data_IF_836985015086
#
_entry.id   IF_836985015086
#
_cell.length_a   1.000
_cell.length_b   1.000
_cell.length_c   1.000
_cell.angle_alpha   90.00
_cell.angle_beta   90.00
_cell.angle_gamma   90.00
#
_symmetry.space_group_name_H-M   'P 1'
#
loop_
_entity.id
_entity.type
_entity.pdbx_description
1 polymer ?
#
# COMPACT_ATOMS: atom_id res chain seq x y z
N UNK A 1 4.47 20.27 21.35
CA UNK A 1 5.07 21.25 21.88
C UNK A 1 6.70 21.16 21.97
N UNK A 2 7.88 22.05 21.09
CA UNK A 2 9.00 21.67 21.56
C UNK A 2 9.38 22.81 23.14
N UNK A 3 10.13 21.65 23.62
CA UNK A 3 10.49 21.91 25.11
C UNK A 3 12.05 22.74 24.04
N UNK A 4 11.87 24.23 24.26
CA UNK A 4 12.33 24.94 24.25
C UNK A 4 13.30 25.71 25.57
N UNK A 5 14.75 25.92 25.68
CA UNK A 5 14.90 26.37 26.91
C UNK A 5 14.43 27.82 26.59
N UNK A 6 13.78 28.76 27.34
CA UNK A 6 13.01 30.47 26.98
C UNK A 6 14.00 31.28 26.91
N UNK A 7 14.59 31.86 26.42
CA UNK A 7 15.18 33.42 26.63
C UNK A 7 14.34 33.79 27.26
N UNK A 8 14.28 34.61 28.08
CA UNK A 8 13.45 35.68 29.57
C UNK A 8 12.44 37.09 28.50
N UNK A 9 12.38 36.46 26.88
CA UNK A 9 11.80 37.87 26.28
C UNK A 9 10.39 37.39 24.74
N UNK A 10 9.97 38.07 24.51
CA UNK A 10 9.36 38.01 23.53
C UNK A 10 10.30 37.81 21.74
N UNK A 11 10.11 36.34 21.96
CA UNK A 11 10.94 35.92 20.25
C UNK A 11 10.60 36.52 18.97
N UNK A 12 11.68 37.17 18.32
CA UNK A 12 11.41 37.99 17.39
C UNK A 12 11.95 37.41 16.00
N UNK A 13 10.94 37.74 15.17
CA UNK A 13 10.74 37.30 13.82
C UNK A 13 11.51 38.10 12.77
N UNK A 14 12.27 37.86 11.86
CA UNK A 14 12.15 36.36 11.19
C UNK A 14 13.37 35.39 12.55
N UNK A 15 12.98 34.31 12.56
CA UNK A 15 13.56 33.04 13.56
C UNK A 15 13.88 32.21 13.21
N UNK A 16 15.49 32.02 13.48
CA UNK A 16 15.81 30.17 12.91
C UNK A 16 15.72 29.44 14.14
N UNK A 17 15.26 27.85 13.64
CA UNK A 17 15.23 26.68 14.85
C UNK A 17 16.33 26.28 14.32
N UNK A 18 17.50 25.56 15.15
CA UNK A 18 18.50 24.80 14.54
C UNK A 18 18.40 23.78 15.61
N UNK A 19 17.88 22.41 14.66
CA UNK A 19 18.25 21.10 15.53
C UNK A 19 19.38 20.47 14.89
N UNK A 20 19.85 19.50 15.77
CA UNK A 20 21.11 18.50 15.45
C UNK A 20 20.54 16.80 16.20
N UNK A 21 20.72 16.04 14.99
CA UNK A 21 20.19 14.71 15.35
C UNK A 21 22.11 13.91 14.98
N UNK A 22 21.85 12.78 15.91
CA UNK A 22 22.98 12.36 15.73
C UNK A 22 22.76 10.55 15.75
N UNK A 23 23.62 9.71 16.06
CA UNK A 23 23.81 8.52 16.03
C UNK A 23 23.37 8.06 17.51
N UNK A 24 24.20 8.90 18.33
CA UNK A 24 23.83 8.82 19.64
C UNK A 24 23.45 9.76 20.47
N UNK A 25 23.38 10.25 21.80
CA UNK A 25 22.77 11.61 22.14
C UNK A 25 23.35 12.51 22.23
N UNK A 26 25.35 11.92 21.98
CA UNK A 26 26.49 12.83 22.39
C UNK A 26 27.11 13.41 21.01
N UNK A 27 26.81 12.07 20.03
CA UNK A 27 27.43 12.75 18.83
C UNK A 27 26.82 13.25 17.92
N UNK A 28 26.94 14.38 17.26
CA UNK A 28 25.81 15.08 15.76
C UNK A 28 26.44 14.64 14.66
N UNK A 29 25.66 14.47 13.80
CA UNK A 29 25.95 14.27 12.26
C UNK A 29 25.12 14.95 11.44
N UNK A 30 24.21 15.44 11.96
CA UNK A 30 23.11 16.37 11.01
C UNK A 30 22.22 17.30 11.84
N UNK A 31 22.59 18.97 11.08
CA UNK A 31 21.92 19.77 11.67
C UNK A 31 20.92 20.17 10.81
N UNK A 32 19.97 20.76 11.17
CA UNK A 32 18.51 21.36 10.23
C UNK A 32 18.50 22.52 10.96
N UNK A 33 18.39 23.42 9.86
CA UNK A 33 18.09 24.98 10.10
C UNK A 33 16.73 25.54 9.53
N UNK A 34 15.85 25.92 10.02
CA UNK A 34 14.56 26.39 9.30
C UNK A 34 14.32 27.76 10.26
N UNK A 35 13.58 28.40 9.24
CA UNK A 35 13.48 29.64 9.50
C UNK A 35 11.67 30.41 9.28
N UNK A 36 11.40 30.72 10.62
CA UNK A 36 10.18 31.24 10.63
C UNK A 36 9.93 32.65 10.31
N UNK A 37 9.00 32.64 9.72
CA UNK A 37 8.62 34.47 8.82
C UNK A 37 7.54 34.86 10.69
N UNK A 38 6.92 34.25 11.64
CA UNK A 38 5.74 34.43 11.85
C UNK A 38 5.57 33.43 13.15
N UNK A 39 4.96 33.56 14.43
CA UNK A 39 4.72 32.34 15.54
C UNK A 39 3.72 31.71 14.60
N UNK A 40 3.87 29.99 15.36
CA UNK A 40 2.96 29.39 14.74
C UNK A 40 3.04 29.60 13.25
N UNK A 41 3.38 30.05 12.31
CA UNK A 41 3.97 30.02 11.33
C UNK A 41 4.64 28.64 10.54
N UNK A 42 4.47 28.22 8.65
CA UNK A 42 5.38 27.19 8.67
C UNK A 42 6.53 27.71 8.32
N UNK A 43 6.98 26.41 8.02
CA UNK A 43 8.64 26.71 7.89
C UNK A 43 8.81 27.40 7.01
N UNK A 44 9.00 28.87 6.62
CA UNK A 44 9.63 29.48 4.92
C UNK A 44 10.59 28.94 4.47
N UNK A 45 11.85 28.42 5.07
CA UNK A 45 12.94 28.09 4.52
C UNK A 45 13.66 27.10 5.34
N UNK A 46 14.18 26.03 4.88
CA UNK A 46 14.92 24.84 5.37
C UNK A 46 16.44 24.45 4.93
N UNK A 47 17.51 24.60 5.48
CA UNK A 47 18.40 24.00 5.23
C UNK A 47 19.16 22.40 5.73
N UNK A 48 19.71 21.58 5.76
CA UNK A 48 20.35 20.51 5.82
C UNK A 48 21.97 20.38 5.66
N UNK A 49 22.28 20.07 6.68
CA UNK A 49 23.57 19.72 6.87
C UNK A 49 23.90 18.10 7.74
N UNK A 50 25.23 17.33 6.98
CA UNK A 50 25.02 16.38 7.29
C UNK A 50 26.74 15.94 7.12
N UNK A 51 27.38 14.87 8.58
CA UNK A 51 28.82 14.22 8.05
C UNK A 51 28.74 13.43 8.12
N UNK A 52 29.48 12.46 7.74
CA UNK A 52 30.13 10.79 8.14
C UNK A 52 31.21 10.80 9.29
N UNK A 53 32.12 12.11 9.20
CA UNK A 53 33.49 12.27 9.76
C UNK A 53 33.73 12.41 10.97
N UNK A 54 32.78 13.45 11.35
CA UNK A 54 32.71 14.90 12.48
C UNK A 54 31.92 15.42 13.08
N UNK A 55 31.77 15.79 14.63
CA UNK A 55 30.50 16.13 14.89
C UNK A 55 30.26 17.46 14.38
N UNK A 56 29.29 17.50 13.65
CA UNK A 56 28.89 18.41 12.84
C UNK A 56 28.57 20.06 13.42
N UNK A 57 28.25 19.79 14.81
CA UNK A 57 28.21 21.41 15.67
C UNK A 57 29.61 21.85 15.75
N UNK A 58 30.76 21.23 15.14
CA UNK A 58 32.46 21.39 15.65
C UNK A 58 32.68 21.87 14.10
N UNK A 59 32.14 21.49 12.91
CA UNK A 59 32.77 21.59 11.87
C UNK A 59 32.55 23.13 11.55
N UNK A 60 33.86 23.50 11.16
CA UNK A 60 33.97 24.77 10.97
C UNK A 60 33.51 25.67 9.20
N UNK A 61 32.81 24.59 8.80
CA UNK A 61 32.97 24.65 7.67
C UNK A 61 31.27 25.11 7.51
N UNK A 62 30.53 24.24 7.93
CA UNK A 62 28.81 24.29 8.72
C UNK A 62 28.68 25.00 8.87
N UNK A 63 29.53 25.33 10.30
CA UNK A 63 29.41 26.77 11.25
C UNK A 63 28.98 28.05 9.97
N UNK A 64 30.13 28.46 9.37
CA UNK A 64 29.76 29.58 8.41
C UNK A 64 28.78 29.33 7.86
N UNK A 65 28.62 28.25 6.86
CA UNK A 65 27.49 27.69 6.03
C UNK A 65 26.20 28.15 7.21
N UNK A 66 25.70 27.72 8.02
CA UNK A 66 24.78 28.16 8.66
C UNK A 66 25.03 29.51 8.79
N UNK A 67 25.78 30.19 9.60
CA UNK A 67 26.20 31.63 9.57
C UNK A 67 25.14 32.32 8.39
N UNK A 68 25.38 32.27 7.15
CA UNK A 68 25.38 32.80 5.99
C UNK A 68 23.86 32.11 5.61
N UNK A 69 23.22 31.60 5.72
CA UNK A 69 21.81 31.07 5.86
C UNK A 69 20.99 31.92 6.88
N UNK A 70 21.57 32.10 8.14
CA UNK A 70 21.02 32.88 9.28
C UNK A 70 20.56 34.67 8.32
N UNK A 71 22.11 34.60 8.18
CA UNK A 71 22.29 36.38 7.68
C UNK A 71 21.52 36.62 6.62
N UNK A 72 21.36 35.91 5.15
CA UNK A 72 20.39 36.09 4.25
C UNK A 72 19.29 35.97 4.16
N UNK A 73 19.27 35.47 5.54
CA UNK A 73 16.89 35.79 5.86
C UNK A 73 17.01 36.65 6.68
N UNK A 74 18.03 37.50 7.54
CA UNK A 74 17.74 38.65 8.42
C UNK A 74 17.52 38.06 9.42
N UNK A 75 17.60 37.14 10.20
CA UNK A 75 16.69 36.56 11.08
C UNK A 75 17.16 37.67 12.36
N UNK A 76 16.30 37.36 12.85
CA UNK A 76 16.32 38.45 14.06
C UNK A 76 16.42 37.36 15.50
N UNK A 77 16.36 36.38 15.92
CA UNK A 77 16.27 35.47 17.18
C UNK A 77 17.06 34.28 16.19
N UNK A 78 17.50 33.30 17.20
CA UNK A 78 18.16 31.90 17.15
C UNK A 78 17.47 31.19 18.30
N UNK A 79 16.72 30.10 18.04
CA UNK A 79 16.52 29.19 18.63
C UNK A 79 17.30 27.69 18.61
N UNK A 80 17.54 27.25 19.63
CA UNK A 80 18.25 25.78 19.66
C UNK A 80 18.44 24.76 20.56
N UNK A 81 18.22 23.46 20.21
CA UNK A 81 17.79 22.42 21.07
C UNK A 81 18.86 22.46 21.84
N UNK A 82 18.71 21.82 23.10
CA UNK A 82 19.57 21.91 24.50
C UNK A 82 20.35 20.65 23.95
N UNK A 83 19.56 20.15 22.98
CA UNK A 83 20.38 18.26 22.75
C UNK A 83 19.85 18.06 21.53
N UNK A 84 20.93 16.69 21.55
CA UNK A 84 19.96 16.34 20.14
C UNK A 84 18.81 15.46 20.05
N UNK A 85 18.08 16.20 19.14
CA UNK A 85 16.27 15.71 19.19
C UNK A 85 16.40 13.85 18.63
N UNK A 86 17.31 13.26 18.21
CA UNK A 86 16.94 12.34 17.58
C UNK A 86 17.81 11.24 16.21
N UNK A 87 17.79 10.05 16.22
CA UNK A 87 18.60 9.39 14.97
C UNK A 87 18.51 10.76 13.93
N UNK A 88 19.80 10.47 13.35
CA UNK A 88 19.62 11.24 11.69
C UNK A 88 18.67 10.33 10.80
N UNK A 89 18.53 9.37 10.91
CA UNK A 89 17.40 8.35 10.06
C UNK A 89 15.81 9.14 10.83
N UNK A 90 14.77 9.02 9.69
CA UNK A 90 13.66 9.42 9.43
C UNK A 90 12.58 8.12 9.78
N UNK A 91 11.42 7.90 10.71
CA UNK A 91 10.76 7.49 10.75
C UNK A 91 9.64 7.20 10.25
N UNK A 92 9.08 6.24 9.52
CA UNK A 92 8.22 6.46 8.39
C UNK A 92 9.01 6.52 6.56
N UNK A 93 10.41 6.96 7.04
CA UNK A 93 11.29 6.52 5.25
C UNK A 93 12.31 5.76 5.78
N UNK A 94 13.20 5.75 6.51
CA UNK A 94 14.38 5.14 6.84
C UNK A 94 14.07 3.78 7.49
N UNK A 95 12.88 3.40 8.35
CA UNK A 95 12.74 2.64 9.04
C UNK A 95 11.00 2.47 9.35
N UNK A 96 10.73 1.17 10.01
CA UNK A 96 8.88 1.62 9.99
C UNK A 96 8.42 2.17 11.39
N UNK A 97 7.45 2.82 10.71
CA UNK A 97 6.51 4.07 11.73
C UNK A 97 6.74 2.90 13.28
N UNK A 98 6.96 3.24 14.33
CA UNK A 98 6.41 2.69 15.69
C UNK A 98 7.56 2.06 16.13
N UNK A 99 8.37 1.51 15.37
CA UNK A 99 9.84 0.58 15.42
C UNK A 99 11.33 1.58 15.75
N UNK A 100 12.00 1.22 16.01
CA UNK A 100 13.05 1.47 16.96
C UNK A 100 13.95 1.33 15.45
N UNK A 101 15.02 2.56 15.39
CA UNK A 101 15.88 2.42 14.49
C UNK A 101 16.95 1.63 14.35
N UNK A 102 17.31 0.62 13.44
CA UNK A 102 17.95 -0.32 13.58
C UNK A 102 19.45 -0.36 13.37
N UNK A 103 19.97 0.85 12.78
CA UNK A 103 20.99 1.63 12.91
C UNK A 103 21.89 3.06 13.98
N UNK A 104 20.70 3.20 14.98
CA UNK A 104 21.28 4.05 16.16
C UNK A 104 20.32 2.73 17.28
N UNK A 105 20.76 2.04 18.06
CA UNK A 105 20.57 1.46 19.03
C UNK A 105 20.78 2.14 20.56
N UNK A 106 21.27 3.20 20.25
CA UNK A 106 21.34 4.48 20.89
C UNK A 106 19.57 5.18 21.52
N UNK A 107 19.49 5.27 20.71
CA UNK A 107 17.69 5.69 20.82
C UNK A 107 16.79 4.71 20.59
N UNK A 108 16.64 3.61 21.25
CA UNK A 108 15.83 2.81 21.72
C UNK A 108 15.49 2.96 22.35
N UNK A 109 14.14 2.95 22.78
CA UNK A 109 13.26 3.61 23.87
C UNK A 109 13.58 4.80 24.35
N UNK A 110 14.37 5.70 23.82
CA UNK A 110 13.94 7.21 24.40
C UNK A 110 13.42 7.97 23.37
N UNK A 111 12.70 8.92 24.07
CA UNK A 111 11.55 9.97 23.03
C UNK A 111 12.73 11.11 22.89
N UNK A 112 12.45 10.96 21.70
CA UNK A 112 13.22 12.18 20.70
C UNK A 112 12.65 13.32 20.82
N UNK A 113 11.44 14.23 21.54
CA UNK A 113 11.17 15.53 21.96
C UNK A 113 11.32 15.96 23.36
N UNK A 114 11.11 14.64 24.31
CA UNK A 114 11.83 14.64 25.95
C UNK A 114 12.93 14.31 26.76
N UNK A 115 13.77 13.31 25.48
CA UNK A 115 14.49 12.75 25.78
C UNK A 115 14.54 12.08 27.26
N UNK A 116 13.60 10.88 27.20
CA UNK A 116 13.02 10.28 28.28
C UNK A 116 12.88 9.25 28.19
N UNK A 117 13.23 7.94 28.83
CA UNK A 117 13.06 6.55 28.42
C UNK A 117 11.43 6.73 28.41
N UNK A 118 11.15 6.23 26.61
CA UNK A 118 9.70 6.24 26.61
C UNK A 118 9.31 4.24 27.14
N UNK A 119 7.92 4.33 27.73
CA UNK A 119 7.28 3.40 27.88
C UNK A 119 7.27 2.99 25.71
N UNK A 120 6.92 1.67 25.36
CA UNK A 120 7.01 1.43 24.14
C UNK A 120 5.63 1.83 23.85
N UNK A 121 5.10 2.99 22.82
CA UNK A 121 4.07 2.88 21.97
C UNK A 121 3.34 1.64 21.75
N UNK A 122 2.65 1.37 22.60
CA UNK A 122 1.70 0.03 22.75
C UNK A 122 0.84 0.30 21.26
N UNK A 123 0.88 -0.60 20.43
CA UNK A 123 -0.19 -0.72 19.30
C UNK A 123 -1.64 -0.93 20.27
N UNK A 124 -2.16 -0.32 19.42
CA UNK A 124 -3.79 -0.65 19.71
C UNK A 124 -4.79 -0.84 18.49
N UNK A 125 -5.99 -1.87 18.80
CA UNK A 125 -7.03 -1.74 17.66
C UNK A 125 -7.31 -0.77 17.34
N UNK A 126 -7.44 0.60 17.96
CA UNK A 126 -7.81 1.72 17.42
C UNK A 126 -6.83 2.66 16.78
N UNK A 127 -5.61 3.04 17.23
CA UNK A 127 -4.18 2.91 16.54
C UNK A 127 -4.27 2.10 15.04
N UNK A 128 -4.55 0.96 15.08
CA UNK A 128 -4.09 -0.29 13.61
C UNK A 128 -5.95 0.59 12.93
N UNK A 129 -6.98 0.36 13.18
CA UNK A 129 -7.91 1.13 12.26
C UNK A 129 -7.62 2.54 11.93
N UNK A 130 -7.30 3.42 12.75
CA UNK A 130 -6.94 4.68 12.07
C UNK A 130 -5.66 4.69 10.97
N UNK A 131 -5.03 4.13 11.11
CA UNK A 131 -4.10 3.37 10.30
C UNK A 131 -4.33 3.27 8.96
N UNK A 132 -5.65 2.15 8.89
CA UNK A 132 -6.19 1.63 7.60
C UNK A 132 -7.33 2.28 7.27
N UNK A 133 -7.99 2.78 8.14
CA UNK A 133 -9.29 4.19 7.48
C UNK A 133 -8.67 4.98 6.98
N UNK A 134 -7.16 5.70 6.80
CA UNK A 134 -6.18 6.35 6.03
C UNK A 134 -5.78 6.64 4.78
N UNK A 135 -5.97 6.82 3.66
CA UNK A 135 -5.71 6.65 2.68
C UNK A 135 -4.19 7.15 2.37
N UNK A 136 -3.55 5.92 1.72
CA UNK A 136 -1.79 6.35 1.37
C UNK A 136 -1.24 6.32 2.63
N UNK A 137 -1.50 5.76 3.80
CA UNK A 137 -0.89 6.41 5.20
C UNK A 137 0.81 5.24 5.26
N UNK A 138 1.33 6.49 5.83
CA UNK A 138 2.73 5.70 5.69
C UNK A 138 2.91 4.44 6.39
N UNK A 139 2.32 4.48 7.92
CA UNK A 139 2.13 3.34 8.49
C UNK A 139 1.61 2.09 7.92
N UNK A 140 0.75 2.06 6.98
CA UNK A 140 -0.45 0.63 6.61
C UNK A 140 0.08 -0.26 6.76
N UNK A 141 1.82 -0.51 6.06
CA UNK A 141 2.47 -2.15 6.05
C UNK A 141 2.45 -2.36 7.84
N UNK A 142 2.71 -1.68 8.79
CA UNK A 142 3.05 -1.86 9.80
C UNK A 142 1.66 -2.12 10.40
N UNK A 143 0.81 -1.52 9.73
CA UNK A 143 -1.04 -1.38 10.70
C UNK A 143 -1.24 -3.14 10.08
N UNK A 144 -1.12 -3.46 8.76
CA UNK A 144 -1.14 -4.93 8.36
C UNK A 144 -0.30 -6.04 8.87
N UNK A 145 1.20 -5.88 9.88
CA UNK A 145 1.66 -6.66 10.08
C UNK A 145 1.07 -6.91 11.69
N UNK A 146 0.83 -5.57 12.15
CA UNK A 146 0.31 -6.17 13.52
C UNK A 146 -1.41 -6.38 13.27
N UNK A 147 -2.07 -6.59 12.37
CA UNK A 147 -3.38 -6.56 12.42
C UNK A 147 -3.85 -7.77 13.10
N UNK A 148 -3.24 -9.14 12.94
CA UNK A 148 -3.41 -10.22 13.39
C UNK A 148 -3.79 -10.34 15.15
N UNK A 149 -3.16 -9.32 15.46
CA UNK A 149 -3.36 -8.61 17.11
C UNK A 149 -4.57 -7.95 17.41
N UNK A 150 -5.10 -7.61 16.46
CA UNK A 150 -6.50 -6.97 16.42
C UNK A 150 -7.65 -7.29 15.23
N UNK A 151 -7.63 -8.83 15.26
CA UNK A 151 -8.07 -9.35 14.31
C UNK A 151 -9.85 -9.37 14.56
N UNK A 152 -10.98 -9.22 15.52
CA UNK A 152 -11.71 -8.82 15.56
C UNK A 152 -11.89 -7.78 16.21
N UNK A 153 -11.68 -6.63 16.32
CA UNK A 153 -11.83 -5.58 16.12
C UNK A 153 -11.32 -4.42 14.82
N UNK A 154 -11.17 -5.37 14.35
CA UNK A 154 -10.75 -4.85 12.65
C UNK A 154 -11.61 -5.39 11.47
N UNK A 155 -12.54 -6.99 11.91
CA UNK A 155 -13.78 -7.65 11.87
C UNK A 155 -14.66 -6.83 11.80
N UNK A 156 -14.69 -6.64 13.36
CA UNK A 156 -16.38 -5.82 13.39
C UNK A 156 -16.36 -4.52 12.91
N UNK A 157 -15.28 -3.58 12.76
CA UNK A 157 -15.29 -2.78 12.15
C UNK A 157 -15.24 -2.50 10.22
N UNK A 158 -14.65 -3.48 10.06
CA UNK A 158 -15.31 -4.17 8.52
C UNK A 158 -16.64 -3.96 8.24
N UNK A 159 -17.18 -4.76 9.24
CA UNK A 159 -18.70 -5.59 9.28
C UNK A 159 -20.02 -4.51 9.58
N UNK A 160 -19.24 -3.30 10.42
CA UNK A 160 -19.61 -1.92 10.44
C UNK A 160 -19.87 -1.11 9.37
N UNK A 161 -18.93 -0.92 8.96
CA UNK A 161 -18.82 -0.25 7.49
C UNK A 161 -19.69 -0.81 6.13
N UNK A 162 -19.78 -2.39 6.35
CA UNK A 162 -20.13 -2.77 5.43
C UNK A 162 -22.15 -2.93 5.57
N UNK A 163 -22.40 -3.06 6.51
CA UNK A 163 -23.43 -2.87 6.89
C UNK A 163 -24.12 -1.40 6.58
N UNK A 164 -23.16 -0.32 6.82
CA UNK A 164 -23.71 1.44 6.74
C UNK A 164 -23.49 1.64 5.32
N UNK A 165 -22.84 1.12 4.56
CA UNK A 165 -22.79 1.70 3.22
C UNK A 165 -23.78 0.70 2.43
N UNK A 166 -23.99 -0.22 2.91
CA UNK A 166 -24.64 -1.14 2.16
C UNK A 166 -26.84 -0.56 2.12
N UNK A 167 -26.46 0.17 3.59
CA UNK A 167 -28.16 0.96 4.00
C UNK A 167 -27.85 2.66 3.78
N UNK A 168 -26.65 3.37 3.19
CA UNK A 168 -26.48 4.46 3.12
C UNK A 168 -25.23 4.72 2.28
N UNK A 169 -25.97 4.06 1.04
CA UNK A 169 -24.08 4.17 0.33
C UNK A 169 -23.64 5.71 0.23
N UNK A 170 -24.59 6.51 0.20
CA UNK A 170 -24.70 7.76 -0.02
C UNK A 170 -23.29 8.50 1.68
N UNK A 171 -23.33 7.61 1.92
CA UNK A 171 -22.22 8.12 3.64
C UNK A 171 -21.06 7.89 3.41
N UNK A 172 -20.93 7.13 2.25
CA UNK A 172 -19.23 6.37 1.85
C UNK A 172 -18.08 7.69 1.87
N UNK A 173 -17.29 7.24 2.07
CA UNK A 173 -15.95 8.19 2.47
C UNK A 173 -14.90 7.73 2.11
N UNK A 174 -14.09 8.68 1.78
CA UNK A 174 -12.76 7.69 1.21
C UNK A 174 -11.72 6.80 2.92
N UNK A 175 -12.35 7.19 3.44
CA UNK A 175 -11.63 6.83 4.53
C UNK A 175 -12.33 4.95 4.82
N UNK A 176 -13.65 4.94 4.49
CA UNK A 176 -14.16 3.61 4.23
C UNK A 176 -13.40 2.97 3.39
N UNK A 177 -13.04 3.53 1.93
CA UNK A 177 -12.46 2.96 0.90
C UNK A 177 -11.17 2.22 1.52
N UNK A 178 -10.50 3.01 1.92
CA UNK A 178 -9.48 2.77 2.38
C UNK A 178 -9.24 1.66 3.62
N UNK A 179 -10.53 1.48 4.71
CA UNK A 179 -10.70 0.40 5.37
C UNK A 179 -11.01 -0.45 4.87
N UNK A 180 -12.47 -0.73 4.00
CA UNK A 180 -12.48 -1.67 3.15
C UNK A 180 -11.67 -2.74 2.65
N UNK A 181 -11.09 -1.91 1.50
CA UNK A 181 -10.00 -2.24 1.18
C UNK A 181 -9.38 -3.16 1.67
N UNK A 182 -8.32 -2.53 2.41
CA UNK A 182 -7.37 -3.48 3.66
C UNK A 182 -8.31 -4.51 4.40
N UNK A 183 -9.13 -4.31 4.93
CA UNK A 183 -10.58 -4.92 5.66
C UNK A 183 -10.47 -6.05 4.95
N UNK A 184 -10.59 -6.17 3.78
CA UNK A 184 -11.27 -7.31 3.35
C UNK A 184 -9.93 -8.45 2.68
N UNK A 185 -9.54 -7.98 2.42
CA UNK A 185 -7.57 -8.84 2.42
C UNK A 185 -7.34 -9.07 3.42
N UNK A 186 -7.80 -8.79 4.97
CA UNK A 186 -6.82 -9.30 5.70
C UNK A 186 -8.20 -10.50 6.41
N UNK A 187 -9.53 -9.91 6.17
CA UNK A 187 -10.95 -10.29 6.34
C UNK A 187 -10.49 -12.24 5.44
N UNK A 188 -9.81 -11.84 4.27
CA UNK A 188 -9.56 -13.17 3.25
C UNK A 188 -8.65 -14.02 3.74
N UNK A 189 -7.54 -13.35 4.44
CA UNK A 189 -6.18 -14.37 4.54
C UNK A 189 -6.63 -14.79 6.05
N UNK A 190 -7.74 -14.41 7.22
CA UNK A 190 -8.16 -14.78 7.98
C UNK A 190 -9.48 -15.84 7.66
N UNK A 191 -9.70 -15.98 6.68
CA UNK A 191 -10.84 -16.84 6.16
C UNK A 191 -12.12 -16.49 6.93
N UNK A 192 -12.62 -15.46 7.68
CA UNK A 192 -13.25 -14.96 8.45
C UNK A 192 -14.93 -14.97 7.96
N UNK A 193 -15.61 -15.96 8.64
CA UNK A 193 -17.08 -16.43 8.06
C UNK A 193 -18.27 -15.15 8.25
N UNK A 194 -17.94 -14.97 9.00
CA UNK A 194 -18.54 -12.98 9.52
C UNK A 194 -18.96 -12.24 8.17
N UNK A 195 -18.38 -12.44 7.19
CA UNK A 195 -18.19 -11.16 6.58
C UNK A 195 -18.53 -11.46 4.76
N UNK A 196 -18.72 -12.98 4.80
CA UNK A 196 -19.07 -13.70 3.90
C UNK A 196 -21.15 -12.86 3.56
N UNK A 197 -21.74 -13.09 4.08
CA UNK A 197 -23.30 -12.68 3.78
C UNK A 197 -22.91 -10.93 3.56
N UNK A 198 -22.62 -10.07 5.06
CA UNK A 198 -22.73 -8.67 4.71
C UNK A 198 -21.71 -8.67 3.05
N UNK A 199 -20.91 -9.20 3.08
CA UNK A 199 -20.39 -8.53 1.16
C UNK A 199 -20.85 -8.99 0.35
N UNK A 200 -21.69 -10.26 0.29
CA UNK A 200 -22.44 -10.55 -0.62
C UNK A 200 -23.56 -9.78 -0.87
N UNK A 201 -23.94 -9.50 0.29
CA UNK A 201 -25.48 -8.38 0.45
C UNK A 201 -25.12 -6.88 -0.12
N UNK A 202 -23.73 -6.79 -0.16
CA UNK A 202 -23.63 -5.58 -0.42
C UNK A 202 -23.32 -5.08 -1.75
N UNK A 203 -22.62 -6.34 -2.24
CA UNK A 203 -22.14 -6.77 -3.93
C UNK A 203 -23.53 -6.91 -4.48
N UNK A 204 -24.48 -7.58 -3.78
CA UNK A 204 -26.15 -7.50 -4.76
C UNK A 204 -26.55 -6.02 -4.71
N UNK A 205 -26.92 -5.62 -3.53
CA UNK A 205 -27.57 -4.23 -3.93
C UNK A 205 -27.14 -3.27 -4.47
N UNK A 206 -25.64 -2.92 -4.17
CA UNK A 206 -24.76 -2.23 -4.44
C UNK A 206 -24.93 -1.28 -5.94
N UNK A 207 -25.03 0.06 -6.21
CA UNK A 207 -24.96 0.33 -7.37
C UNK A 207 -23.69 0.23 -8.13
N UNK A 208 -23.61 0.25 -9.01
CA UNK A 208 -21.79 0.48 -10.28
C UNK A 208 -21.07 1.77 -9.43
N UNK A 209 -21.43 2.49 -9.17
CA UNK A 209 -20.79 4.13 -8.39
C UNK A 209 -20.76 3.44 -7.28
N UNK A 210 -21.27 2.74 -6.18
CA UNK A 210 -21.08 2.75 -5.00
C UNK A 210 -19.67 1.76 -4.77
N UNK A 211 -19.90 0.53 -5.79
CA UNK A 211 -18.73 -0.73 -5.92
C UNK A 211 -17.17 0.31 -6.28
N UNK A 212 -17.22 1.32 -6.85
CA UNK A 212 -15.82 2.16 -7.15
C UNK A 212 -15.27 2.65 -6.00
N UNK A 213 -15.35 2.31 -4.54
CA UNK A 213 -15.26 2.62 -3.93
C UNK A 213 -14.40 1.14 -3.47
N UNK A 214 -14.44 0.09 -4.18
CA UNK A 214 -13.12 -0.80 -3.86
C UNK A 214 -12.34 -0.59 -5.32
N UNK A 215 -12.76 -0.20 -6.52
CA UNK A 215 -12.23 0.23 -7.84
C UNK A 215 -11.66 -1.44 -8.05
N UNK A 216 -10.53 -1.30 -8.96
CA UNK A 216 -10.03 -2.62 -9.25
C UNK A 216 -10.07 -4.00 -8.56
N UNK A 217 -10.19 -3.57 -7.15
CA UNK A 217 -10.25 -4.78 -6.43
C UNK A 217 -11.80 -5.51 -6.51
N UNK A 218 -12.73 -5.27 -6.95
CA UNK A 218 -13.74 -5.94 -7.71
C UNK A 218 -13.57 -6.82 -8.67
N UNK A 219 -12.70 -6.31 -9.78
CA UNK A 219 -12.42 -6.58 -10.95
C UNK A 219 -11.28 -8.18 -10.89
N UNK A 220 -10.73 -8.20 -9.72
CA UNK A 220 -8.81 -8.58 -9.83
C UNK A 220 -8.93 -9.47 -8.43
N UNK A 221 -10.06 -9.36 -7.46
CA UNK A 221 -9.71 -10.18 -5.89
C UNK A 221 -11.11 -10.24 -5.63
N UNK A 222 -12.06 -9.93 -5.49
CA UNK A 222 -13.43 -9.78 -5.20
C UNK A 222 -13.67 -11.43 -4.92
N UNK A 223 -13.95 -12.22 -6.27
CA UNK A 223 -13.52 -13.35 -6.57
C UNK A 223 -13.14 -14.49 -5.46
N UNK A 224 -11.98 -14.39 -5.59
CA UNK A 224 -10.85 -14.49 -4.18
C UNK A 224 -11.36 -14.63 -3.13
N UNK A 225 -11.40 -13.27 -2.34
CA UNK A 225 -11.88 -12.53 -1.65
C UNK A 225 -13.14 -13.42 -1.05
N UNK A 226 -14.55 -13.51 -1.87
CA UNK A 226 -15.59 -13.92 -1.59
C UNK A 226 -15.83 -15.56 -1.63
N UNK A 227 -14.65 -16.49 -1.96
CA UNK A 227 -14.32 -17.53 -2.02
C UNK A 227 -13.82 -17.52 -0.39
N UNK A 228 -12.41 -17.16 -0.14
CA UNK A 228 -12.07 -17.09 1.30
C UNK A 228 -12.80 -16.98 2.70
N UNK A 229 -13.93 -16.24 2.26
CA UNK A 229 -14.15 -15.76 3.68
C UNK A 229 -16.18 -16.70 3.52
N UNK A 230 -16.15 -17.93 2.53
CA UNK A 230 -17.27 -18.28 2.46
C UNK A 230 -17.18 -19.21 3.43
N UNK A 231 -19.12 -19.03 3.73
CA UNK A 231 -19.55 -20.14 5.44
C UNK A 231 -19.87 -21.41 4.74
N UNK A 232 -19.84 -22.03 3.82
CA UNK A 232 -20.06 -23.00 3.41
C UNK A 232 -21.98 -23.26 2.62
N UNK A 233 -22.29 -21.96 2.42
CA UNK A 233 -23.87 -22.35 1.89
C UNK A 233 -23.33 -20.99 0.89
N UNK A 234 -23.93 -21.97 -0.51
CA UNK A 234 -23.86 -21.37 -1.65
C UNK A 234 -24.93 -20.60 -1.89
N UNK A 235 -26.09 -20.40 -1.10
CA UNK A 235 -27.48 -19.09 -1.37
C UNK A 235 -27.32 -18.11 -1.80
N UNK A 236 -26.48 -17.42 -0.82
CA UNK A 236 -25.86 -16.01 -1.22
C UNK A 236 -25.42 -15.49 -2.42
N UNK A 237 -24.00 -16.63 -3.20
CA UNK A 237 -23.92 -16.11 -4.01
C UNK A 237 -24.50 -16.98 -5.55
N UNK A 238 -25.39 -17.81 -4.86
CA UNK A 238 -26.43 -17.78 -6.41
C UNK A 238 -27.69 -16.55 -6.08
N UNK A 239 -27.77 -15.96 -5.32
CA UNK A 239 -28.70 -15.04 -5.28
C UNK A 239 -27.87 -13.68 -6.07
N UNK A 240 -26.74 -13.75 -5.74
CA UNK A 240 -26.10 -12.35 -6.41
C UNK A 240 -25.75 -12.87 -7.59
N UNK A 241 -25.32 -13.18 -7.99
CA UNK A 241 -25.13 -14.19 -9.49
C UNK A 241 -26.52 -13.99 -10.55
N UNK A 242 -27.75 -14.65 -9.83
CA UNK A 242 -28.84 -14.31 -10.46
C UNK A 242 -29.89 -13.28 -9.54
N UNK A 243 -28.96 -11.95 -9.83
CA UNK A 243 -29.65 -10.63 -9.64
C UNK A 243 -29.57 -9.70 -10.76
N UNK A 244 -30.86 -9.20 -11.56
CA UNK A 244 -30.73 -8.90 -12.67
C UNK A 244 -30.55 -7.03 -12.76
N UNK A 245 -30.64 -6.79 -11.07
CA UNK A 245 -29.75 -5.36 -11.17
C UNK A 245 -28.54 -5.27 -10.51
N UNK A 246 -28.11 -6.62 -9.97
CA UNK A 246 -26.37 -6.15 -9.78
C UNK A 246 -25.77 -5.69 -10.27
N UNK A 247 -24.55 -5.47 -9.90
CA UNK A 247 -23.68 -5.02 -11.13
C UNK A 247 -23.38 -6.04 -12.07
N UNK A 248 -22.95 -6.79 -12.60
CA UNK A 248 -22.60 -7.13 -14.10
C UNK A 248 -20.82 -8.03 -13.65
N UNK A 249 -20.00 -6.70 -12.75
CA UNK A 249 -18.69 -7.56 -12.30
C UNK A 249 -18.92 -7.83 -10.63
N UNK A 250 -19.71 -7.36 -10.15
CA UNK A 250 -20.13 -8.62 -8.71
C UNK A 250 -20.50 -9.81 -9.18
N UNK A 251 -21.78 -10.15 -10.41
CA UNK A 251 -22.21 -11.16 -10.62
C UNK A 251 -21.21 -11.80 -11.20
N UNK A 252 -19.96 -11.52 -11.47
CA UNK A 252 -18.86 -12.22 -12.48
C UNK A 252 -17.86 -12.72 -10.82
N UNK A 253 -17.64 -11.67 -10.00
CA UNK A 253 -16.79 -11.70 -9.25
C UNK A 253 -17.76 -13.09 -8.08
N UNK A 254 -18.86 -13.29 -8.30
CA UNK A 254 -19.78 -14.57 -7.23
C UNK A 254 -19.54 -15.65 -8.51
N UNK A 255 -19.67 -15.54 -9.66
CA UNK A 255 -19.42 -16.80 -10.72
C UNK A 255 -18.15 -17.53 -10.25
N UNK A 256 -16.66 -16.64 -9.76
CA UNK A 256 -15.42 -16.97 -10.30
C UNK A 256 -14.97 -17.32 -8.57
N UNK A 257 -15.79 -16.43 -7.59
CA UNK A 257 -16.19 -17.51 -6.40
C UNK A 257 -16.28 -18.84 -6.12
N UNK A 258 -17.34 -19.11 -7.17
CA UNK A 258 -18.28 -20.36 -7.08
C UNK A 258 -16.89 -21.75 -7.70
N UNK A 259 -15.98 -20.82 -8.83
CA UNK A 259 -15.61 -21.92 -9.45
C UNK A 259 -14.15 -22.00 -8.63
N UNK A 260 -13.29 -21.35 -8.07
CA UNK A 260 -12.22 -21.15 -6.78
C UNK A 260 -13.07 -22.10 -5.76
N UNK A 261 -13.94 -22.44 -5.51
CA UNK A 261 -14.36 -22.69 -4.26
C UNK A 261 -13.80 -24.50 -4.83
N UNK A 262 -14.05 -24.64 -5.96
CA UNK A 262 -14.00 -26.41 -6.53
C UNK A 262 -12.62 -26.09 -6.87
N UNK A 263 -11.62 -25.17 -7.35
CA UNK A 263 -10.14 -25.47 -7.76
C UNK A 263 -9.87 -25.48 -5.97
N UNK A 264 -9.95 -25.13 -5.34
CA UNK A 264 -9.54 -25.45 -3.98
C UNK A 264 -10.08 -26.46 -3.06
N UNK A 265 -11.03 -27.08 -3.65
CA UNK A 265 -11.42 -28.09 -2.83
C UNK A 265 -12.63 -28.18 -2.25
N UNK A 266 -12.91 -26.77 -2.36
CA UNK A 266 -14.50 -27.20 -0.50
C UNK A 266 -15.80 -26.97 -1.18
N UNK A 267 -16.16 -26.65 -2.54
CA UNK A 267 -17.43 -27.62 -2.72
C UNK A 267 -17.07 -28.46 -3.50
N UNK A 268 -18.12 -29.20 -3.68
CA UNK A 268 -18.48 -29.94 -4.94
C UNK A 268 -18.54 -29.56 -6.47
N UNK A 269 -17.69 -29.97 -7.09
CA UNK A 269 -17.61 -29.69 -8.34
C UNK A 269 -18.59 -30.07 -9.07
N UNK A 270 -19.63 -31.22 -8.63
CA UNK A 270 -20.96 -31.79 -9.30
C UNK A 270 -22.05 -30.83 -9.00
N UNK A 271 -21.80 -30.33 -7.64
CA UNK A 271 -22.52 -29.20 -6.95
C UNK A 271 -22.83 -27.94 -7.71
N UNK A 272 -21.67 -27.33 -8.03
CA UNK A 272 -21.35 -26.45 -8.53
C UNK A 272 -21.83 -26.10 -10.37
N UNK A 273 -21.15 -27.46 -10.93
CA UNK A 273 -21.38 -27.30 -12.31
C UNK A 273 -23.10 -27.58 -12.49
N UNK A 274 -23.43 -28.64 -11.87
CA UNK A 274 -25.17 -28.68 -11.83
C UNK A 274 -26.02 -27.61 -11.70
N UNK A 275 -25.14 -25.93 -10.89
CA UNK A 275 -25.56 -25.10 -11.00
C UNK A 275 -25.56 -24.32 -11.98
N UNK A 276 -24.20 -24.16 -12.89
CA UNK A 276 -23.56 -23.51 -13.92
C UNK A 276 -24.62 -24.46 -14.95
N UNK A 277 -25.17 -25.31 -15.24
CA UNK A 277 -25.97 -26.00 -16.33
C UNK A 277 -27.05 -25.11 -16.19
N UNK A 278 -27.52 -25.06 -15.30
CA UNK A 278 -29.02 -24.09 -14.47
C UNK A 278 -29.48 -23.12 -14.82
N UNK A 279 -28.35 -22.21 -14.52
CA UNK A 279 -27.57 -21.32 -14.82
C UNK A 279 -27.62 -20.78 -16.51
N UNK A 280 -27.01 -21.24 -17.01
CA UNK A 280 -26.98 -21.19 -18.87
C UNK A 280 -28.35 -21.57 -19.31
N UNK A 281 -28.59 -22.44 -18.99
CA UNK A 281 -30.14 -22.68 -19.82
C UNK A 281 -31.51 -21.83 -19.51
N UNK A 282 -31.65 -21.68 -18.12
CA UNK A 282 -32.96 -20.71 -17.59
C UNK A 282 -32.59 -20.08 -16.33
N UNK A 283 -31.45 -19.85 -15.99
CA UNK A 283 -30.85 -18.68 -14.90
C UNK A 283 -30.86 -17.65 -15.46
N UNK A 284 -29.95 -17.25 -16.53
CA UNK A 284 -29.30 -16.32 -16.36
C UNK A 284 -30.41 -15.15 -17.57
N UNK A 285 -30.63 -13.83 -17.83
CA UNK A 285 -31.40 -13.27 -18.57
C UNK A 285 -30.23 -13.70 -20.37
N UNK A 286 -31.55 -13.53 -21.03
CA UNK A 286 -30.63 -13.45 -22.59
C UNK A 286 -30.17 -12.33 -23.23
N UNK A 287 -29.13 -11.86 -22.24
CA UNK A 287 -28.75 -10.21 -23.05
C UNK A 287 -27.27 -10.56 -22.55
N UNK A 288 -26.61 -10.18 -23.42
CA UNK A 288 -24.79 -10.21 -23.48
C UNK A 288 -24.57 -9.43 -22.97
N UNK A 289 -23.50 -9.88 -22.06
CA UNK A 289 -22.63 -8.98 -20.88
C UNK A 289 -21.85 -9.40 -20.34
N UNK A 290 -21.20 -9.29 -19.05
CA UNK A 290 -20.13 -9.60 -18.41
C UNK A 290 -20.53 -11.02 -17.71
N UNK A 291 -21.50 -11.21 -16.89
CA UNK A 291 -22.27 -12.32 -16.23
C UNK A 291 -21.63 -13.74 -17.41
N UNK A 292 -22.07 -13.40 -18.73
CA UNK A 292 -21.91 -14.60 -19.37
C UNK A 292 -20.97 -14.89 -19.90
N UNK A 293 -20.00 -13.78 -20.03
CA UNK A 293 -18.53 -14.10 -20.34
C UNK A 293 -17.56 -15.10 -19.29
N UNK A 294 -18.28 -14.09 -17.97
CA UNK A 294 -17.24 -15.10 -17.03
C UNK A 294 -18.19 -16.53 -16.66
N UNK A 295 -19.17 -16.69 -16.50
CA UNK A 295 -19.96 -18.10 -16.58
C UNK A 295 -19.51 -19.07 -17.79
N UNK A 296 -18.78 -18.42 -19.07
CA UNK A 296 -17.88 -19.18 -20.01
C UNK A 296 -16.69 -19.37 -19.48
N UNK A 297 -15.99 -18.46 -18.94
CA UNK A 297 -14.19 -18.64 -18.85
C UNK A 297 -14.27 -19.54 -17.52
N UNK A 298 -15.27 -19.11 -16.34
CA UNK A 298 -15.22 -19.91 -14.98
C UNK A 298 -15.44 -21.69 -15.56
N UNK A 299 -16.50 -21.85 -16.11
CA UNK A 299 -16.90 -23.41 -16.85
C UNK A 299 -15.53 -23.75 -17.93
N UNK A 300 -14.58 -23.10 -18.65
CA UNK A 300 -13.60 -23.75 -18.81
C UNK A 300 -12.54 -23.80 -18.07
N UNK A 301 -12.01 -22.93 -16.91
CA UNK A 301 -11.21 -22.84 -15.84
C UNK A 301 -11.63 -24.45 -15.32
N UNK A 302 -12.87 -24.65 -14.23
CA UNK A 302 -13.60 -26.11 -13.66
C UNK A 302 -13.62 -27.13 -14.93
N UNK A 303 -13.38 -26.77 -16.03
CA UNK A 303 -13.53 -27.89 -17.39
C UNK A 303 -15.07 -28.54 -16.67
N UNK A 304 -16.24 -27.12 -16.82
CA UNK A 304 -17.30 -27.77 -16.59
C UNK A 304 -18.05 -28.40 -18.65
N UNK A 305 -17.85 -29.38 -18.82
CA UNK A 305 -17.80 -30.17 -20.07
C UNK A 305 -19.39 -30.31 -20.06
N UNK A 306 -20.02 -30.81 -19.30
CA UNK A 306 -21.62 -30.54 -19.19
C UNK A 306 -22.42 -29.45 -19.49
N UNK A 307 -21.63 -28.01 -19.10
CA UNK A 307 -22.14 -26.19 -19.48
C UNK A 307 -22.02 -26.36 -21.35
N UNK A 308 -20.79 -26.67 -21.63
CA UNK A 308 -20.46 -26.85 -23.32
C UNK A 308 -21.30 -26.38 -24.31
N UNK A 309 -22.20 -27.22 -24.17
CA UNK A 309 -23.37 -27.30 -25.46
C UNK A 309 -24.29 -26.10 -25.00
N UNK A 310 -24.84 -25.37 -23.71
CA UNK A 310 -25.23 -24.18 -23.59
C UNK A 310 -24.67 -22.66 -23.84
N UNK A 311 -23.13 -23.06 -23.51
CA UNK A 311 -22.46 -21.85 -24.13
C UNK A 311 -22.15 -21.38 -25.00
N UNK A 312 -21.76 -22.86 -26.06
CA UNK A 312 -21.79 -22.93 -27.29
C UNK A 312 -22.73 -22.18 -28.51
N UNK A 313 -24.27 -22.63 -27.73
CA UNK A 313 -25.76 -21.98 -28.12
C UNK A 313 -25.47 -20.27 -27.93
N UNK A 314 -24.94 -20.05 -26.72
CA UNK A 314 -25.24 -18.63 -25.97
C UNK A 314 -23.49 -18.03 -26.70
N UNK A 315 -22.94 -18.75 -27.76
CA UNK A 315 -21.68 -17.66 -28.45
C UNK A 315 -22.80 -17.68 -30.03
N UNK A 316 -23.33 -18.83 -30.21
CA UNK A 316 -23.71 -18.37 -31.26
C UNK A 316 -25.15 -17.21 -31.22
N UNK A 317 -25.54 -16.96 -29.97
CA UNK A 317 -26.88 -16.32 -29.87
C UNK A 317 -26.08 -14.81 -29.91
N UNK A 318 -24.71 -14.18 -29.67
CA UNK A 318 -23.96 -13.15 -29.31
C UNK A 318 -24.21 -12.76 -28.00
N UNK A 319 -24.41 -13.96 -27.17
CA UNK A 319 -24.68 -13.59 -25.74
C UNK A 319 -23.02 -13.63 -24.84
N UNK A 320 -22.55 -14.12 -25.47
CA UNK A 320 -20.94 -14.27 -25.03
C UNK A 320 -19.98 -13.88 -26.10
N UNK A 321 -18.82 -12.68 -25.42
CA UNK A 321 -18.11 -12.10 -26.50
C UNK A 321 -17.11 -12.40 -27.03
N UNK A 322 -16.81 -12.86 -28.24
CA UNK A 322 -15.56 -13.62 -28.98
C UNK A 322 -14.21 -13.19 -28.55
N UNK A 323 -13.79 -12.22 -27.57
CA UNK A 323 -12.67 -11.41 -27.27
C UNK A 323 -12.13 -12.38 -26.13
N UNK A 324 -13.29 -12.84 -25.10
CA UNK A 324 -13.24 -13.74 -23.96
C UNK A 324 -12.80 -14.46 -23.98
N UNK A 325 -13.76 -15.81 -24.39
CA UNK A 325 -13.70 -17.22 -24.94
C UNK A 325 -14.40 -17.58 -26.54
N UNK A 326 -13.65 -18.11 -27.29
CA UNK A 326 -14.52 -18.24 -28.41
C UNK A 326 -15.15 -19.66 -28.44
N UNK A 327 -15.74 -20.30 -29.52
CA UNK A 327 -16.02 -21.56 -28.64
C UNK A 327 -15.29 -22.83 -29.75
N UNK A 328 -14.04 -22.55 -29.85
CA UNK A 328 -13.00 -22.94 -30.43
C UNK A 328 -12.07 -23.27 -29.23
N UNK A 329 -12.03 -22.10 -28.26
CA UNK A 329 -11.52 -22.91 -26.92
C UNK A 329 -12.10 -23.76 -26.10
N UNK A 330 -13.65 -23.79 -25.96
CA UNK A 330 -14.34 -24.54 -25.51
C UNK A 330 -14.17 -25.87 -26.34
N UNK A 331 -13.88 -26.35 -27.20
CA UNK A 331 -13.56 -27.33 -27.99
C UNK A 331 -12.39 -27.59 -27.88
N UNK A 332 -11.20 -26.82 -27.28
CA UNK A 332 -9.60 -27.26 -27.11
C UNK A 332 -9.89 -27.57 -25.55
N UNK A 333 -10.76 -27.32 -25.16
CA UNK A 333 -10.68 -27.26 -23.43
C UNK A 333 -11.42 -28.90 -23.63
N UNK A 334 -12.12 -28.97 -24.67
CA UNK A 334 -13.26 -30.31 -23.97
C UNK A 334 -12.14 -31.49 -24.69
N UNK A 335 -11.35 -31.23 -25.88
CA UNK A 335 -10.06 -32.15 -26.59
C UNK A 335 -9.04 -32.35 -25.59
N UNK A 336 -9.21 -31.39 -24.63
CA UNK A 336 -7.80 -31.52 -23.83
C UNK A 336 -7.84 -32.61 -22.12
N UNK A 337 -6.44 -32.65 -21.79
CA UNK A 337 -6.06 -33.71 -20.65
C UNK A 337 -6.94 -32.96 -19.36
N UNK A 338 -7.68 -33.87 -18.88
CA UNK A 338 -8.67 -33.77 -17.54
C UNK A 338 -7.90 -33.15 -16.43
N UNK A 339 -8.18 -32.37 -15.73
CA UNK A 339 -7.75 -31.39 -14.39
C UNK A 339 -6.47 -30.95 -14.62
N UNK A 340 -5.67 -30.47 -16.23
CA UNK A 340 -4.87 -29.53 -15.77
C UNK A 340 -5.58 -27.87 -16.07
N UNK A 341 -6.68 -27.43 -16.73
CA UNK A 341 -6.78 -26.27 -16.72
C UNK A 341 -7.15 -25.85 -15.15
N UNK A 342 -8.23 -26.68 -14.42
CA UNK A 342 -8.28 -26.61 -13.20
C UNK A 342 -7.06 -26.28 -12.22
N UNK A 343 -6.27 -27.25 -12.50
CA UNK A 343 -4.80 -27.56 -11.53
C UNK A 343 -4.17 -25.96 -11.39
N UNK A 344 -4.15 -25.24 -13.29
CA UNK A 344 -3.59 -24.30 -13.38
C UNK A 344 -4.38 -22.98 -12.88
N UNK A 345 -5.71 -23.46 -12.90
CA UNK A 345 -6.23 -21.78 -12.42
C UNK A 345 -6.14 -22.27 -10.84
N UNK A 346 -5.91 -22.80 -10.05
CA UNK A 346 -5.69 -23.13 -8.56
C UNK A 346 -4.39 -22.39 -8.31
N UNK A 347 -3.67 -22.64 -9.36
CA UNK A 347 -2.25 -22.53 -9.12
C UNK A 347 -2.18 -20.79 -9.39
N UNK A 348 -2.74 -20.31 -9.92
CA UNK A 348 -2.92 -18.73 -11.07
C UNK A 348 -3.65 -17.64 -9.82
N UNK A 349 -4.59 -18.86 -8.38
CA UNK A 349 -5.40 -17.91 -7.82
C UNK A 349 -5.46 -18.89 -7.06
N UNK A 350 -4.14 -18.51 -5.89
CA UNK A 350 -4.06 -19.12 -4.44
C UNK A 350 -5.30 -18.70 -3.49
N UNK A 351 -5.31 -18.91 -2.61
CA UNK A 351 -5.38 -18.52 -1.55
C UNK A 351 -4.86 -17.21 -0.97
N UNK A 352 -5.53 -15.89 -0.47
CA UNK A 352 -4.83 -15.02 -0.04
C UNK A 352 -4.03 -15.22 1.51
N UNK A 353 -2.46 -14.99 1.28
CA UNK A 353 -2.17 -15.47 2.39
C UNK A 353 -1.09 -14.31 3.12
N UNK A 354 -0.71 -13.12 1.49
CA UNK A 354 0.32 -11.72 2.35
C UNK A 354 -0.46 -11.11 1.43
N UNK A 355 -1.11 -10.39 2.31
CA UNK A 355 -1.55 -8.65 1.87
C UNK A 355 -0.81 -8.19 1.70
N UNK A 356 -0.02 -7.44 2.22
CA UNK A 356 1.39 -6.91 1.60
C UNK A 356 1.67 -7.36 -0.25
N UNK A 357 1.78 -7.95 -0.24
CA UNK A 357 2.44 -9.14 -1.58
C UNK A 357 1.09 -8.57 -2.40
N UNK A 358 -0.30 -9.21 -2.02
CA UNK A 358 -1.23 -8.89 -2.55
C UNK A 358 -1.54 -7.08 -3.23
N UNK A 359 -1.32 -6.47 -2.07
CA UNK A 359 -1.47 -4.94 -2.42
C UNK A 359 -0.23 -4.41 -2.71
N UNK A 360 0.81 -4.72 -3.23
CA UNK A 360 1.85 -4.19 -3.74
C UNK A 360 1.70 -3.14 -5.15
N UNK A 361 0.57 -3.30 -5.63
CA UNK A 361 0.06 -2.12 -6.45
C UNK A 361 -0.51 -0.73 -5.33
N UNK A 362 -1.16 -0.92 -5.04
CA UNK A 362 -1.41 0.23 -3.57
C UNK A 362 -0.85 0.61 -2.86
N UNK A 363 0.61 0.41 -2.46
CA UNK A 363 2.03 0.64 -1.86
C UNK A 363 1.81 2.13 -2.89
N UNK A 364 1.95 3.43 -1.87
CA UNK A 364 2.51 4.23 -3.08
C UNK A 364 4.09 4.41 -3.42
N UNK A 365 4.12 4.28 -4.59
CA UNK A 365 5.11 4.14 -5.71
C UNK A 365 5.96 5.27 -5.55
N UNK A 366 7.30 4.66 -4.90
CA UNK A 366 8.43 5.38 -4.55
C UNK A 366 9.02 5.72 -5.45
N UNK A 367 8.31 7.40 -5.86
CA UNK A 367 8.81 8.48 -6.22
C UNK A 367 9.84 8.52 -5.89
N UNK A 368 10.95 7.89 -6.16
CA UNK A 368 12.32 8.40 -5.69
C UNK A 368 12.40 9.49 -6.53
N UNK A 369 11.68 10.92 -5.36
CA UNK A 369 12.12 11.94 -5.84
C UNK A 369 14.06 11.72 -5.84
N UNK A 370 14.35 11.60 -7.11
CA UNK A 370 15.62 11.94 -7.33
C UNK A 370 15.36 13.83 -7.16
N UNK A 371 15.89 14.01 -6.03
CA UNK A 371 15.71 15.37 -5.83
C UNK A 371 16.24 16.52 -7.40
N UNK A 372 15.30 17.45 -7.72
CA UNK A 372 15.18 17.59 -9.44
C UNK A 372 17.08 17.74 -9.16
N UNK A 373 17.50 17.11 -10.04
CA UNK A 373 19.00 16.86 -10.54
C UNK A 373 18.92 18.78 -10.84
N UNK A 374 19.49 19.42 -9.77
CA UNK A 374 20.04 21.01 -10.06
C UNK A 374 21.44 20.37 -10.87
N UNK A 375 21.10 21.24 -11.75
CA UNK A 375 22.59 21.13 -12.51
C UNK A 375 23.38 21.79 -12.15
N UNK A 376 24.06 21.37 -11.48
CA UNK A 376 25.25 22.31 -10.93
C UNK A 376 25.87 22.51 -12.36
N UNK A 377 25.99 23.76 -11.99
CA UNK A 377 26.77 25.00 -12.98
C UNK A 377 28.20 25.33 -12.26
N UNK A 378 28.67 24.03 -11.91
CA UNK A 378 29.92 23.80 -12.05
C UNK A 378 30.39 22.75 -13.47
N UNK A 379 31.41 23.44 -14.18
CA UNK A 379 32.02 23.23 -14.93
C UNK A 379 32.58 21.91 -14.77
N UNK A 380 32.16 20.76 -15.20
CA UNK A 380 32.93 19.45 -14.86
C UNK A 380 34.05 19.29 -15.37
N UNK A 381 34.84 19.81 -14.51
CA UNK A 381 36.66 18.91 -14.94
C UNK A 381 36.77 18.07 -15.45
N UNK A 382 37.48 18.49 -16.67
CA UNK A 382 37.70 17.47 -17.88
C UNK A 382 38.46 16.40 -17.12
N UNK A 383 38.67 15.27 -17.20
CA UNK A 383 39.52 13.87 -16.54
C UNK A 383 40.93 13.78 -16.76
N UNK A 384 41.27 15.31 -18.16
CA UNK A 384 42.67 15.23 -18.53
C UNK A 384 42.85 17.00 -17.92
N UNK A 385 42.31 17.63 -17.71
CA UNK A 385 42.53 19.04 -17.04
C UNK A 385 43.84 19.20 -16.28
N UNK A 386 44.15 20.24 -15.93
CA UNK A 386 44.72 20.12 -14.58
C UNK A 386 44.16 20.09 -13.55
N UNK A 387 44.40 19.23 -12.56
CA UNK A 387 43.77 18.89 -11.30
C UNK A 387 43.73 20.07 -10.09
N UNK A 388 42.54 20.99 -10.11
CA UNK A 388 42.04 21.77 -9.24
C UNK A 388 43.12 22.08 -7.83
N UNK A 389 43.28 20.80 -7.37
CA UNK A 389 44.60 21.04 -6.43
C UNK A 389 45.52 22.01 -6.20
N UNK A 390 46.02 22.09 -7.35
CA UNK A 390 47.56 22.75 -7.30
C UNK A 390 48.15 22.12 -8.02
N UNK A 391 48.36 20.31 -7.74
CA UNK A 391 49.27 19.61 -7.87
C UNK A 391 49.67 19.64 -9.43
N UNK A 392 49.43 20.33 -10.04
CA UNK A 392 50.03 20.17 -11.66
C UNK A 392 49.94 19.15 -12.81
N UNK A 393 49.13 17.80 -12.17
CA UNK A 393 48.90 17.09 -12.90
C UNK A 393 47.51 16.57 -13.49
N UNK A 394 47.26 16.01 -14.65
CA UNK A 394 45.63 15.99 -14.63
C UNK A 394 44.85 14.80 -13.67
N UNK A 395 43.86 15.71 -13.75
CA UNK A 395 42.34 15.40 -12.90
C UNK A 395 42.40 13.71 -12.47
N UNK A 396 42.55 12.90 -13.63
CA UNK A 396 42.39 11.47 -13.67
C UNK A 396 43.66 10.62 -12.74
N UNK A 397 44.60 11.65 -12.52
CA UNK A 397 46.04 10.92 -12.20
C UNK A 397 46.02 11.62 -10.69
N UNK A 398 45.14 12.42 -10.00
CA UNK A 398 45.40 12.89 -8.68
C UNK A 398 44.08 12.67 -8.16
N UNK A 399 42.91 13.94 -8.01
CA UNK A 399 42.03 13.72 -7.06
C UNK A 399 40.80 12.71 -8.00
N UNK A 400 41.07 12.31 -9.19
CA UNK A 400 40.07 11.86 -9.88
C UNK A 400 40.46 10.28 -10.45
N UNK A 401 41.49 10.12 -9.35
CA UNK A 401 42.26 8.33 -9.56
C UNK A 401 41.65 7.26 -9.06
N UNK A 402 41.14 6.40 -9.30
CA UNK A 402 40.41 5.36 -8.61
C UNK A 402 41.31 4.55 -8.30
N UNK A 403 42.02 4.26 -6.85
CA UNK A 403 42.53 3.54 -6.29
C UNK A 403 42.12 1.92 -6.56
N UNK A 404 42.44 1.08 -7.32
CA UNK A 404 42.42 0.01 -7.19
C UNK A 404 43.02 -1.23 -6.22
N UNK A 405 42.38 -1.52 -5.27
CA UNK A 405 42.44 -1.97 -4.13
C UNK A 405 42.55 -3.63 -5.04
N UNK A 406 43.53 -3.99 -4.87
CA UNK A 406 44.75 -5.06 -5.40
C UNK A 406 45.61 -5.47 -4.99
N UNK A 407 45.90 -5.85 -3.65
CA UNK A 407 46.63 -6.53 -3.12
C UNK A 407 47.33 -6.01 -1.54
N UNK A 408 46.68 -6.57 -0.66
CA UNK A 408 47.39 -6.57 0.32
C UNK A 408 46.45 -7.74 1.50
#
# INVERSE_FOLDING_TARGET
>A
MLVVAKSPGRSRFPMATLACYGPTPQHATKLVASILLRQGGEVADRQIWTTLVSDVRHDPTVREEVRAFIEAHAVRDTVTASRLLGCPHQEGIDYPMGEECPRCPAWAGIDRWTGQSRVPRQWSASVALAILSTPGHVGRPAAIVAADQYRDAIVEAVLATLARITAHPETATDADSSLITDGLYLCARWRDVRVYVPLVTWFRTAETTDLDLIGDVLTEDAGRMLAAVWGGDRGPLQRLVESPTADEYARAAGLNALALLVAWEEAPRDAVVSYFVRLATEGLERTPGQTWNSLAVECAEIEALEVFPALRAACLEGLIELDYIPAVELDEVEAGQRGVRLQDFRSRHPAIRDVLQEMKWAQPVRVTTHAPNRRSDGSKIGRNEPCPCGSGRKYKKCCGATIEWSTL
#
